data_IF_441741585579
#
_entry.id   IF_441741585579
#
_cell.length_a   1.000
_cell.length_b   1.000
_cell.length_c   1.000
_cell.angle_alpha   90.00
_cell.angle_beta   90.00
_cell.angle_gamma   90.00
#
_symmetry.space_group_name_H-M   'P 1'
#
loop_
_entity.id
_entity.type
_entity.pdbx_description
1 polymer ?
#
# COMPACT_ATOMS: atom_id res chain seq x y z
N UNK A 1 2.77 -25.18 -10.74
CA UNK A 1 2.10 -23.72 -11.43
C UNK A 1 3.02 -22.69 -11.64
N UNK A 2 2.28 -22.78 -12.93
CA UNK A 2 3.05 -21.33 -13.54
C UNK A 2 2.59 -19.77 -13.19
N UNK A 3 3.66 -19.09 -12.25
CA UNK A 3 3.57 -17.87 -11.93
C UNK A 3 3.00 -16.60 -13.37
N UNK A 4 1.93 -15.67 -12.62
CA UNK A 4 1.81 -14.52 -13.11
C UNK A 4 2.99 -14.12 -13.85
N UNK A 5 3.15 -13.51 -15.17
CA UNK A 5 4.37 -12.80 -15.68
C UNK A 5 4.14 -11.82 -16.76
N UNK A 6 2.81 -11.71 -16.73
CA UNK A 6 2.08 -10.98 -17.81
C UNK A 6 1.75 -9.81 -17.40
N UNK A 7 2.87 -8.35 -16.57
CA UNK A 7 1.99 -7.41 -15.85
C UNK A 7 2.19 -6.24 -16.94
N UNK A 8 0.88 -5.41 -16.82
CA UNK A 8 0.80 -4.22 -17.18
C UNK A 8 1.03 -3.21 -16.00
N UNK A 9 2.01 -1.70 -16.04
CA UNK A 9 1.85 -0.97 -14.81
C UNK A 9 1.20 0.18 -15.36
N UNK A 10 0.45 0.17 -13.94
CA UNK A 10 -0.79 2.06 -14.20
C UNK A 10 -0.02 2.76 -12.70
N UNK A 11 0.21 3.88 -13.03
CA UNK A 11 0.68 4.91 -11.62
C UNK A 11 0.44 6.29 -11.82
N UNK A 12 0.06 6.59 -10.87
CA UNK A 12 -0.24 8.45 -11.11
C UNK A 12 1.31 8.87 -11.04
N UNK A 13 1.20 10.05 -11.81
CA UNK A 13 2.03 10.53 -11.77
C UNK A 13 2.64 11.81 -10.92
N UNK A 14 3.56 11.03 -10.08
CA UNK A 14 3.44 11.67 -8.64
C UNK A 14 4.74 10.89 -8.07
N UNK A 15 5.30 11.57 -7.21
CA UNK A 15 6.51 10.56 -7.03
C UNK A 15 6.04 9.14 -5.69
N UNK A 16 5.26 9.37 -4.70
CA UNK A 16 4.43 7.91 -4.75
C UNK A 16 4.18 7.00 -6.12
N UNK A 17 3.24 7.48 -7.01
CA UNK A 17 3.29 6.48 -7.75
C UNK A 17 4.46 6.10 -8.67
N UNK A 18 5.75 6.63 -8.86
CA UNK A 18 6.76 6.38 -9.38
C UNK A 18 7.63 5.15 -8.88
N UNK A 19 7.67 5.77 -7.25
CA UNK A 19 8.19 5.06 -6.42
C UNK A 19 8.42 3.63 -6.01
N UNK A 20 7.33 3.00 -6.51
CA UNK A 20 6.18 1.67 -5.77
C UNK A 20 6.18 1.19 -7.24
N UNK A 21 6.72 1.57 -8.43
CA UNK A 21 6.81 0.98 -10.26
C UNK A 21 8.02 0.55 -10.59
N UNK A 22 8.91 1.34 -10.19
CA UNK A 22 10.38 1.60 -11.13
C UNK A 22 11.12 -0.02 -10.82
N UNK A 23 10.62 -0.50 -9.58
CA UNK A 23 11.42 -2.62 -9.75
C UNK A 23 10.18 -3.01 -10.19
N UNK A 24 9.35 -2.97 -11.23
CA UNK A 24 8.49 -4.19 -11.59
C UNK A 24 8.84 -4.27 -13.07
N UNK A 25 9.29 -5.82 -13.19
CA UNK A 25 8.89 -6.22 -14.95
C UNK A 25 7.81 -6.14 -14.98
N UNK A 26 7.37 -5.09 -16.14
CA UNK A 26 5.94 -5.23 -17.02
C UNK A 26 5.98 -5.27 -18.64
N UNK A 27 5.40 -5.31 -18.82
CA UNK A 27 4.85 -5.27 -20.49
C UNK A 27 4.13 -3.76 -21.17
N UNK A 28 3.95 -2.94 -20.27
CA UNK A 28 3.85 -1.65 -20.46
C UNK A 28 3.43 -0.84 -19.30
N UNK A 29 4.00 0.19 -18.83
CA UNK A 29 4.14 1.24 -17.71
C UNK A 29 3.40 2.43 -18.29
N UNK A 30 2.29 2.99 -17.67
CA UNK A 30 1.54 4.26 -18.28
C UNK A 30 1.14 4.72 -17.03
N UNK A 31 1.78 6.46 -17.19
CA UNK A 31 1.35 7.34 -16.07
C UNK A 31 0.05 7.97 -16.38
N UNK A 32 -0.70 8.01 -15.35
CA UNK A 32 -2.27 8.91 -15.09
C UNK A 32 -2.05 10.04 -14.22
N UNK A 33 -2.91 10.62 -14.98
CA UNK A 33 -2.88 12.04 -13.76
C UNK A 33 -3.77 11.72 -12.21
N UNK A 34 -3.43 12.67 -11.43
CA UNK A 34 -3.79 11.86 -10.22
C UNK A 34 -5.17 12.71 -10.60
N UNK A 35 -5.93 12.61 -9.86
CA UNK A 35 -7.67 12.37 -9.97
C UNK A 35 -7.85 11.92 -10.89
N UNK A 36 -7.72 11.16 -11.96
CA UNK A 36 -8.51 10.35 -13.15
C UNK A 36 -9.43 9.47 -12.76
N UNK A 37 -10.55 9.55 -12.96
CA UNK A 37 -12.07 8.70 -12.81
C UNK A 37 -12.05 7.88 -14.26
N UNK A 38 -11.76 8.00 -15.03
CA UNK A 38 -12.16 7.64 -16.54
C UNK A 38 -11.03 6.41 -17.09
N UNK A 39 -11.52 5.56 -17.22
CA UNK A 39 -10.32 4.40 -16.97
C UNK A 39 -11.09 3.66 -18.20
N UNK A 40 -11.83 3.51 -18.98
CA UNK A 40 -12.49 2.43 -19.52
C UNK A 40 -12.06 2.43 -21.11
N UNK A 41 -11.58 3.65 -21.66
CA UNK A 41 -10.75 3.87 -23.04
C UNK A 41 -9.17 3.66 -22.80
N UNK A 42 -8.73 3.78 -21.71
CA UNK A 42 -7.35 3.21 -21.76
C UNK A 42 -7.02 1.75 -20.94
N UNK A 43 -8.27 1.15 -20.49
CA UNK A 43 -8.19 -0.18 -19.96
C UNK A 43 -8.19 -1.05 -21.48
N UNK A 44 -9.20 -0.21 -22.03
CA UNK A 44 -9.88 -1.30 -23.43
C UNK A 44 -8.35 -1.21 -24.93
N UNK A 45 -7.22 -0.29 -23.78
CA UNK A 45 -6.15 -0.58 -24.81
C UNK A 45 -5.37 -1.42 -24.39
N UNK A 46 -5.74 -2.24 -23.09
CA UNK A 46 -4.39 -3.31 -22.66
C UNK A 46 -4.19 -4.46 -23.45
N UNK A 47 -3.13 -5.19 -23.57
CA UNK A 47 -2.86 -6.50 -24.31
C UNK A 47 -3.94 -7.48 -23.73
N UNK A 48 -4.63 -8.12 -24.70
CA UNK A 48 -5.73 -9.10 -24.15
C UNK A 48 -5.34 -10.39 -22.97
N UNK A 49 -4.02 -10.74 -23.25
CA UNK A 49 -3.29 -11.45 -22.45
C UNK A 49 -2.01 -11.05 -21.30
N UNK A 50 -2.83 -10.26 -20.36
CA UNK A 50 -2.48 -9.61 -19.00
C UNK A 50 -2.96 -10.97 -17.76
N UNK A 51 -1.94 -11.08 -16.95
CA UNK A 51 -2.23 -11.82 -15.50
C UNK A 51 -2.93 -10.80 -14.94
N UNK A 52 -2.08 -9.78 -14.99
CA UNK A 52 -2.65 -8.59 -13.33
C UNK A 52 -2.27 -7.09 -13.95
N UNK A 53 -2.61 -6.52 -13.45
CA UNK A 53 -2.63 -5.30 -13.26
C UNK A 53 -1.79 -5.24 -12.07
N UNK A 54 -0.62 -3.95 -12.05
CA UNK A 54 0.07 -2.98 -10.70
C UNK A 54 0.22 -1.94 -10.95
N UNK A 55 -1.03 -1.28 -9.92
CA UNK A 55 -1.28 0.18 -9.92
C UNK A 55 -0.46 0.71 -8.70
N UNK A 56 0.21 1.91 -8.89
CA UNK A 56 1.08 2.77 -8.10
C UNK A 56 0.26 4.21 -8.22
N UNK A 57 -0.67 4.17 -7.00
CA UNK A 57 -1.52 5.14 -6.71
C UNK A 57 -2.03 5.19 -5.61
N UNK A 58 -3.25 5.86 -5.14
CA UNK A 58 -4.62 5.90 -4.12
C UNK A 58 -5.31 5.38 -4.86
N UNK A 59 -6.37 6.62 -4.51
CA UNK A 59 -8.13 6.31 -4.51
C UNK A 59 -8.26 5.86 -6.39
N UNK A 60 -7.65 6.72 -7.08
CA UNK A 60 -7.98 6.26 -8.75
C UNK A 60 -7.87 4.97 -9.41
N UNK A 61 -7.36 4.12 -8.02
CA UNK A 61 -7.26 2.05 -8.14
C UNK A 61 -8.91 1.80 -8.02
N UNK A 62 -9.69 2.51 -7.60
CA UNK A 62 -11.06 1.90 -7.53
C UNK A 62 -11.62 2.50 -8.92
N UNK A 63 -11.79 3.36 -9.46
CA UNK A 63 -12.54 3.66 -11.26
C UNK A 63 -11.51 2.17 -11.91
N UNK A 64 -10.36 2.66 -12.00
CA UNK A 64 -9.60 1.53 -12.50
C UNK A 64 -9.83 -0.10 -12.17
N UNK A 65 -9.96 -0.40 -11.27
CA UNK A 65 -10.48 -1.86 -10.95
C UNK A 65 -12.05 -1.88 -11.35
N UNK A 66 -12.84 -0.97 -11.82
CA UNK A 66 -14.06 -1.27 -12.26
C UNK A 66 -13.71 -1.15 -13.80
N UNK A 67 -13.27 -0.78 -14.53
CA UNK A 67 -12.71 -0.43 -15.82
C UNK A 67 -12.54 -2.07 -16.20
N UNK A 68 -11.30 -2.28 -15.67
CA UNK A 68 -10.66 -3.82 -15.35
C UNK A 68 -11.61 -5.04 -15.32
N UNK A 69 -12.82 -4.61 -14.19
CA UNK A 69 -13.84 -5.67 -14.66
C UNK A 69 -15.09 -5.86 -15.78
N UNK A 70 -15.27 -4.32 -15.67
CA UNK A 70 -16.40 -3.97 -17.27
C UNK A 70 -15.81 -4.84 -18.50
N UNK A 71 -14.16 -4.70 -18.63
CA UNK A 71 -13.27 -5.08 -19.72
C UNK A 71 -13.28 -6.29 -19.67
N UNK A 72 -13.39 -7.30 -18.49
CA UNK A 72 -12.98 -8.79 -18.29
C UNK A 72 -11.85 -8.46 -19.00
N UNK A 73 -10.88 -7.73 -18.32
CA UNK A 73 -9.16 -7.58 -18.10
C UNK A 73 -7.97 -7.88 -17.17
N UNK A 74 -7.23 -8.39 -16.75
CA UNK A 74 -6.56 -7.97 -15.87
C UNK A 74 -7.10 -8.45 -14.18
N UNK A 75 -7.35 -10.09 -14.10
CA UNK A 75 -7.78 -11.10 -13.08
C UNK A 75 -7.65 -10.56 -12.03
N UNK A 76 -6.17 -10.21 -11.94
CA UNK A 76 -5.59 -9.73 -10.30
C UNK A 76 -5.66 -8.05 -10.58
N UNK A 77 -5.58 -7.03 -9.92
CA UNK A 77 -5.45 -6.07 -9.74
C UNK A 77 -4.54 -5.94 -8.74
N UNK A 78 -3.45 -5.57 -8.28
CA UNK A 78 -1.98 -5.41 -7.31
C UNK A 78 -1.82 -4.39 -7.20
N UNK A 79 -2.31 -3.64 -6.01
CA UNK A 79 -1.45 -2.06 -5.68
C UNK A 79 -0.90 -2.06 -4.64
N UNK A 80 -0.06 -0.78 -4.47
CA UNK A 80 0.25 -0.46 -2.70
C UNK A 80 -0.13 -0.10 -1.66
N UNK A 81 -0.16 0.94 -0.80
CA UNK A 81 -0.29 1.03 0.64
C UNK A 81 -1.58 2.00 0.39
N UNK A 82 -1.34 2.74 -0.48
CA UNK A 82 -2.41 4.12 -1.03
C UNK A 82 -3.88 3.63 -1.12
N UNK A 83 -3.75 2.27 -1.63
CA UNK A 83 -5.11 1.47 -1.76
C UNK A 83 -5.71 0.48 -0.46
N UNK A 84 -4.97 0.54 0.34
CA UNK A 84 -5.64 -0.16 1.56
C UNK A 84 -6.21 0.97 2.54
N UNK A 85 -7.24 1.70 1.89
CA UNK A 85 -8.07 2.62 2.17
C UNK A 85 -9.68 2.13 2.19
N UNK A 86 -10.31 2.03 2.84
CA UNK A 86 -10.98 1.76 3.26
C UNK A 86 -12.71 2.86 2.56
N UNK A 87 -12.73 4.35 2.94
CA UNK A 87 -13.08 5.22 2.31
C UNK A 87 -13.12 5.65 1.20
N UNK A 88 -11.14 5.69 0.50
CA UNK A 88 -11.17 6.48 -1.02
C UNK A 88 -10.91 5.18 -2.55
N UNK A 89 -10.64 3.39 -1.14
CA UNK A 89 -10.42 2.74 -2.26
C UNK A 89 -11.96 1.96 -2.51
N UNK A 90 -11.86 1.03 -0.85
CA UNK A 90 -13.18 0.05 -0.83
C UNK A 90 -14.21 0.00 -0.79
N UNK A 91 -14.56 0.69 -0.16
CA UNK A 91 -16.45 1.70 -0.30
C UNK A 91 -16.34 2.08 -1.61
N UNK A 92 -15.78 2.96 -2.61
CA UNK A 92 -15.72 3.56 -3.69
C UNK A 92 -15.82 1.99 -5.13
N UNK A 93 -14.96 1.55 -4.71
CA UNK A 93 -14.43 -0.31 -5.37
C UNK A 93 -15.38 -0.74 -5.33
N UNK A 94 -16.57 -0.92 -4.20
CA UNK A 94 -17.77 -2.23 -4.03
C UNK A 94 -17.54 -3.40 -4.23
N UNK A 95 -18.44 -4.20 -4.59
CA UNK A 95 -18.34 -5.51 -5.17
C UNK A 95 -17.29 -5.71 -6.26
N UNK A 96 -16.54 -5.13 -7.04
CA UNK A 96 -15.20 -5.31 -8.23
C UNK A 96 -14.23 -5.32 -7.62
N UNK A 97 -14.20 -5.29 -5.79
CA UNK A 97 -13.14 -5.25 -5.12
C UNK A 97 -12.97 -7.17 -4.87
N UNK A 98 -14.38 -8.16 -5.08
CA UNK A 98 -14.49 -9.03 -4.87
C UNK A 98 -14.85 -10.51 -6.12
N UNK A 99 -14.46 -9.51 -6.93
CA UNK A 99 -14.83 -10.26 -8.37
C UNK A 99 -13.01 -10.79 -9.06
N UNK A 100 -13.10 -11.97 -9.62
CA UNK A 100 -12.10 -12.77 -10.53
C UNK A 100 -10.87 -12.38 -9.21
N UNK A 101 -10.56 -12.47 -8.89
CA UNK A 101 -8.74 -13.03 -7.84
C UNK A 101 -8.86 -11.82 -6.91
N UNK A 102 -10.03 -11.07 -7.19
CA UNK A 102 -10.19 -9.90 -5.73
C UNK A 102 -9.12 -8.62 -6.24
N UNK A 103 -8.75 -8.10 -5.10
CA UNK A 103 -7.58 -7.31 -4.78
C UNK A 103 -6.09 -7.54 -3.81
N UNK A 104 -5.38 -7.43 -4.73
CA UNK A 104 -3.66 -7.42 -3.91
C UNK A 104 -3.33 -6.10 -3.61
N UNK A 105 -2.94 -5.92 -2.03
CA UNK A 105 -2.59 -4.53 -1.39
C UNK A 105 -1.28 -4.91 -0.79
N UNK A 106 -0.24 -4.45 -1.61
CA UNK A 106 1.38 -4.55 -0.75
C UNK A 106 1.54 -3.59 0.14
N UNK A 107 1.53 -4.16 1.42
CA UNK A 107 1.55 -2.92 2.29
C UNK A 107 2.72 -3.13 3.57
N UNK A 108 3.48 -2.04 3.95
CA UNK A 108 4.36 -1.92 4.54
C UNK A 108 3.97 -2.18 6.41
N UNK A 109 2.85 -2.53 6.31
CA UNK A 109 2.61 -2.52 7.76
C UNK A 109 2.14 -3.86 8.40
N UNK A 110 2.99 -4.58 9.30
CA UNK A 110 3.25 -5.68 9.80
C UNK A 110 1.98 -6.67 10.31
N UNK A 111 1.82 -7.59 9.96
CA UNK A 111 0.48 -8.29 10.40
C UNK A 111 0.29 -8.55 11.69
N UNK A 112 -0.91 -7.98 11.95
CA UNK A 112 -1.23 -8.24 13.35
C UNK A 112 -1.14 -9.91 14.20
N UNK A 113 -0.75 -10.08 15.15
CA UNK A 113 -0.35 -11.28 15.64
C UNK A 113 0.75 -11.70 15.24
N UNK A 114 1.80 -10.99 14.09
CA UNK A 114 2.89 -11.76 14.05
C UNK A 114 3.95 -11.23 14.90
N UNK A 115 3.46 -9.83 14.73
CA UNK A 115 4.69 -8.60 16.01
C UNK A 115 4.65 -9.21 17.45
N UNK A 116 5.47 -9.19 18.33
CA UNK A 116 5.29 -9.03 20.10
C UNK A 116 4.50 -7.57 20.21
N UNK A 117 3.32 -7.67 20.76
CA UNK A 117 2.54 -6.46 21.19
C UNK A 117 1.48 -6.08 20.09
N UNK A 118 1.50 -7.03 18.87
CA UNK A 118 0.31 -6.12 17.77
C UNK A 118 -0.74 -6.48 18.31
N UNK A 119 -1.22 -7.49 18.57
CA UNK A 119 -2.55 -7.97 18.90
C UNK A 119 -3.03 -6.53 20.14
N UNK A 120 -2.09 -6.20 21.00
CA UNK A 120 -2.61 -5.46 22.14
C UNK A 120 -2.53 -4.55 21.97
N UNK A 121 -1.78 -3.78 20.69
CA UNK A 121 -2.13 -2.80 20.07
C UNK A 121 -3.20 -2.31 19.09
N UNK A 122 -3.58 -3.21 18.51
CA UNK A 122 -4.99 -3.49 17.63
C UNK A 122 -5.98 -3.39 18.40
N UNK A 123 -6.06 -4.06 19.67
CA UNK A 123 -6.98 -4.20 20.54
C UNK A 123 -7.69 -2.37 21.11
N UNK A 124 -5.90 -2.03 21.81
CA UNK A 124 -6.43 -1.07 22.29
C UNK A 124 -6.92 0.55 21.52
N UNK A 125 -6.05 0.34 20.44
CA UNK A 125 -6.77 1.39 18.91
C UNK A 125 -8.36 1.22 18.64
N UNK A 126 -8.63 0.03 18.65
CA UNK A 126 -9.82 -0.52 18.01
C UNK A 126 -10.96 0.37 19.14
N UNK A 127 -10.56 -0.12 20.72
CA UNK A 127 -11.55 0.60 21.75
C UNK A 127 -11.61 1.98 21.85
N UNK A 128 -10.95 2.73 21.15
CA UNK A 128 -10.39 3.69 21.59
C UNK A 128 -10.88 4.53 20.06
N UNK A 129 -10.50 4.03 18.76
CA UNK A 129 -10.75 4.98 17.51
C UNK A 129 -11.62 4.33 16.75
N UNK A 130 -12.16 2.61 17.04
CA UNK A 130 -12.82 2.14 15.85
C UNK A 130 -11.84 1.58 15.23
N UNK A 131 -12.19 0.76 13.83
CA UNK A 131 -11.55 -0.09 13.24
C UNK A 131 -10.02 0.16 12.70
N UNK A 132 -9.13 -0.46 12.63
CA UNK A 132 -7.28 0.30 12.59
C UNK A 132 -7.29 0.54 10.70
N UNK A 133 -6.56 1.14 11.11
CA UNK A 133 -6.70 2.35 9.69
C UNK A 133 -4.97 1.80 9.29
N UNK A 134 -4.61 1.95 7.43
CA UNK A 134 -3.67 1.96 6.97
C UNK A 134 -2.22 2.41 7.66
N UNK A 135 -2.53 3.61 8.12
CA UNK A 135 -1.17 3.88 8.88
C UNK A 135 -1.24 3.97 10.13
N UNK A 136 -2.18 3.22 11.13
CA UNK A 136 -2.24 3.75 12.18
C UNK A 136 -1.06 3.32 12.96
N UNK A 137 -0.58 1.94 12.73
CA UNK A 137 0.37 0.85 13.44
C UNK A 137 1.89 2.06 13.24
N UNK A 138 2.04 1.96 11.79
CA UNK A 138 3.29 3.03 11.04
C UNK A 138 3.67 4.22 12.15
N UNK A 139 2.29 4.84 12.18
CA UNK A 139 2.37 6.34 13.22
C UNK A 139 2.61 5.93 14.49
N UNK A 140 2.31 5.20 15.07
CA UNK A 140 2.26 4.61 16.17
C UNK A 140 3.99 4.03 16.93
N UNK A 141 4.57 3.04 15.93
CA UNK A 141 5.94 3.19 15.93
C UNK A 141 6.79 4.07 16.20
N UNK A 142 6.69 4.76 14.57
CA UNK A 142 7.47 5.92 14.68
C UNK A 142 7.78 7.20 16.03
N UNK A 143 6.06 7.15 16.23
CA UNK A 143 6.09 7.85 17.42
C UNK A 143 6.74 7.19 18.72
N UNK A 144 6.76 5.53 18.93
CA UNK A 144 7.40 5.20 20.06
C UNK A 144 8.89 5.12 20.01
N UNK A 145 9.11 5.34 18.54
CA UNK A 145 10.76 5.36 18.56
C UNK A 145 11.43 6.47 18.81
N UNK A 146 11.10 7.43 18.17
CA UNK A 146 11.14 8.67 18.53
C UNK A 146 11.09 9.19 20.26
N UNK A 147 10.08 8.99 21.15
CA UNK A 147 10.12 9.01 22.42
C UNK A 147 11.23 8.16 23.03
N UNK A 148 11.51 6.94 22.77
CA UNK A 148 12.61 6.63 23.09
C UNK A 148 13.97 6.80 22.84
N UNK A 149 14.20 7.44 21.66
CA UNK A 149 15.33 7.98 21.42
C UNK A 149 15.49 9.28 22.08
N UNK A 150 14.47 10.01 22.34
CA UNK A 150 14.70 11.36 23.30
C UNK A 150 14.51 10.46 25.19
N UNK A 151 14.18 9.58 25.44
CA UNK A 151 14.47 9.30 26.71
C UNK A 151 16.29 9.09 26.83
N UNK A 152 16.48 8.11 25.79
CA UNK A 152 18.14 7.50 25.88
C UNK A 152 18.89 8.58 25.51
N UNK A 153 18.46 9.86 25.08
CA UNK A 153 19.46 11.20 24.78
C UNK A 153 19.57 11.88 25.81
N UNK A 154 17.97 12.02 26.68
CA UNK A 154 17.95 12.25 27.72
C UNK A 154 19.17 11.61 29.20
N UNK A 155 18.96 10.38 29.32
CA UNK A 155 19.55 9.97 30.00
C UNK A 155 21.41 9.70 29.89
N UNK A 156 21.43 10.01 28.67
CA UNK A 156 23.20 10.33 28.38
C UNK A 156 23.80 11.91 28.45
N UNK A 157 22.73 12.54 29.06
CA UNK A 157 23.19 14.05 28.79
C UNK A 157 23.42 14.56 27.28
N UNK A 158 22.87 13.72 26.33
CA UNK A 158 23.15 14.24 24.71
C UNK A 158 21.69 14.82 24.31
N UNK A 159 21.10 15.12 24.74
CA UNK A 159 20.23 16.00 24.68
C UNK A 159 20.34 16.97 23.48
N UNK A 160 20.16 17.03 21.87
CA UNK A 160 20.35 17.97 21.04
C UNK A 160 19.09 18.02 19.98
N UNK A 161 19.08 19.62 19.32
CA UNK A 161 18.13 19.71 18.23
C UNK A 161 17.66 18.21 17.20
N UNK A 162 18.92 17.74 16.90
CA UNK A 162 19.04 16.38 15.98
C UNK A 162 18.96 14.87 17.11
N UNK A 163 17.75 14.34 16.41
CA UNK A 163 17.54 13.20 16.72
C UNK A 163 18.40 11.70 16.21
N UNK A 164 19.66 11.60 16.76
CA UNK A 164 19.92 10.57 15.78
C UNK A 164 19.93 9.07 16.00
N UNK A 165 18.66 8.26 15.14
CA UNK A 165 18.24 7.09 15.32
C UNK A 165 19.34 6.17 15.09
N UNK A 166 19.82 5.43 15.84
CA UNK A 166 20.52 4.26 15.68
C UNK A 166 19.50 3.14 15.40
N UNK A 167 19.47 2.27 14.66
CA UNK A 167 18.89 0.78 14.14
C UNK A 167 19.87 0.33 14.85
N UNK A 168 19.50 -0.73 16.12
CA UNK A 168 20.01 -2.21 16.65
C UNK A 168 20.18 -2.72 15.43
N UNK A 169 21.34 -3.45 14.53
CA UNK A 169 21.28 -4.77 13.67
C UNK A 169 21.67 -5.25 14.98
N UNK A 170 20.55 -6.45 15.35
CA UNK A 170 20.73 -7.38 16.19
C UNK A 170 21.83 -8.42 15.63
N UNK A 171 22.80 -8.28 15.71
CA UNK A 171 23.89 -9.79 15.57
C UNK A 171 22.98 -10.61 16.33
N UNK A 172 22.87 -11.95 14.90
CA UNK A 172 22.30 -12.96 15.50
C UNK A 172 23.93 -13.90 15.73
N UNK A 173 23.37 -14.47 16.78
CA UNK A 173 24.20 -15.56 17.48
C UNK A 173 23.48 -16.57 17.55
#
# INVERSE_FOLDING_TARGET
MNGKRRAVVVRTNTVYGHSMTDEFVHLQDTAVEEGTAEFGAFVASFPKDIDLVFYGGTFEGAPLLKAMRAAKVGHLLATGDGCWDGWNFLEPAGEAAEQDEGVLVLSACPEIGVVQGSREFAQRYTDRFGPLKNYAVDCYDAAAQLLEAIRLAKRANRLTRHIKLHTRSSEVH
#
